data_IF_205856313323
#
_entry.id   IF_205856313323
#
_cell.length_a   1.000
_cell.length_b   1.000
_cell.length_c   1.000
_cell.angle_alpha   90.00
_cell.angle_beta   90.00
_cell.angle_gamma   90.00
#
_symmetry.space_group_name_H-M   'P 1'
#
loop_
_entity.id
_entity.type
_entity.pdbx_description
1 polymer ?
#
# COMPACT_ATOMS: atom_id res chain seq x y z
N UNK A 1 -3.09 52.71 6.86
CA UNK A 1 -1.92 51.25 7.60
C UNK A 1 -3.15 49.52 7.23
N UNK A 2 -4.25 49.69 6.90
CA UNK A 2 -5.58 48.27 6.57
C UNK A 2 -4.71 48.31 5.52
N UNK A 3 -4.15 49.07 4.71
CA UNK A 3 -3.57 48.49 3.12
C UNK A 3 -2.74 47.48 3.17
N UNK A 4 -1.68 47.89 4.03
CA UNK A 4 -0.36 47.11 3.80
C UNK A 4 -1.03 45.08 4.46
N UNK A 5 -1.71 45.61 5.74
CA UNK A 5 -2.11 44.23 6.32
C UNK A 5 -2.62 43.02 5.54
N UNK A 6 -3.88 43.99 4.44
CA UNK A 6 -4.32 42.85 3.64
C UNK A 6 -3.30 42.59 2.45
N UNK A 7 -2.35 43.06 2.34
CA UNK A 7 -1.14 42.88 0.81
C UNK A 7 -0.66 41.30 2.30
N UNK A 8 0.24 41.64 3.13
CA UNK A 8 0.74 40.35 4.10
C UNK A 8 -0.50 39.10 3.94
N UNK A 9 -1.66 39.50 4.46
CA UNK A 9 -2.54 38.37 4.50
C UNK A 9 -2.65 37.72 3.13
N UNK A 10 -2.62 38.23 1.93
CA UNK A 10 -2.77 37.81 0.46
C UNK A 10 -1.71 36.78 0.34
N UNK A 11 -0.36 37.70 0.28
CA UNK A 11 0.46 36.72 0.54
C UNK A 11 0.97 35.57 1.34
N UNK A 12 0.53 35.67 2.52
CA UNK A 12 0.55 34.27 2.87
C UNK A 12 -0.44 33.40 2.72
N UNK A 13 -1.82 33.94 2.66
CA UNK A 13 -3.04 32.67 2.50
C UNK A 13 -2.39 32.21 1.09
N UNK A 14 -1.95 33.18 0.01
CA UNK A 14 -1.40 32.25 -1.43
C UNK A 14 0.22 31.08 -1.08
N UNK A 15 0.85 31.57 -0.40
CA UNK A 15 2.06 30.62 -0.33
C UNK A 15 1.74 29.60 0.35
N UNK A 16 0.65 29.75 1.65
CA UNK A 16 0.17 28.54 2.14
C UNK A 16 -0.11 27.67 1.05
N UNK A 17 -1.42 27.68 0.35
CA UNK A 17 -2.36 26.93 -0.51
C UNK A 17 -0.90 26.52 -1.64
N UNK A 18 -0.38 26.75 -2.14
CA UNK A 18 0.65 26.13 -3.07
C UNK A 18 2.06 25.28 -2.38
N UNK A 19 1.86 25.89 -0.91
CA UNK A 19 2.69 24.93 0.15
C UNK A 19 2.07 23.45 0.35
N UNK A 20 0.93 23.71 0.74
CA UNK A 20 0.08 22.35 0.80
C UNK A 20 0.09 21.43 -0.56
N UNK A 21 -0.78 22.12 -1.29
CA UNK A 21 -0.02 21.09 -3.08
C UNK A 21 0.94 20.30 -2.98
N UNK A 22 2.37 21.32 -2.48
CA UNK A 22 3.70 20.77 -3.01
C UNK A 22 4.00 19.64 -1.74
N UNK A 23 3.52 19.37 -0.71
CA UNK A 23 3.53 18.71 0.70
C UNK A 23 2.34 17.33 0.05
N UNK A 24 1.32 17.26 -0.97
CA UNK A 24 0.42 16.64 -1.02
C UNK A 24 1.42 15.74 -2.45
N UNK A 25 1.80 16.40 -3.36
CA UNK A 25 2.46 15.99 -4.00
C UNK A 25 3.58 14.92 -3.71
N UNK A 26 4.63 15.31 -2.72
CA UNK A 26 5.14 15.03 -2.29
C UNK A 26 4.91 13.45 -1.43
N UNK A 27 3.99 13.52 -0.85
CA UNK A 27 3.37 12.38 -0.22
C UNK A 27 2.69 11.30 -1.40
N UNK A 28 2.33 11.91 -2.63
CA UNK A 28 1.68 10.48 -3.41
C UNK A 28 2.98 10.11 -3.76
N UNK A 29 4.27 10.69 -4.27
CA UNK A 29 5.28 10.14 -4.79
C UNK A 29 6.11 9.37 -3.42
N UNK A 30 5.63 9.52 -2.09
CA UNK A 30 5.90 8.74 -1.42
C UNK A 30 5.40 7.45 -1.67
N UNK A 31 4.38 7.46 -1.65
CA UNK A 31 3.54 6.29 -2.02
C UNK A 31 3.62 5.22 -3.15
N UNK A 32 4.11 5.76 -3.75
CA UNK A 32 4.82 5.23 -5.51
C UNK A 32 6.43 4.30 -4.76
N UNK A 33 6.94 5.35 -3.99
CA UNK A 33 8.10 4.83 -3.80
C UNK A 33 8.69 3.77 -2.82
N UNK A 34 7.13 3.25 -1.78
CA UNK A 34 7.02 3.00 -0.85
C UNK A 34 6.74 1.49 -1.48
N UNK A 35 5.83 1.46 -2.94
CA UNK A 35 5.35 0.38 -3.27
C UNK A 35 6.26 -0.43 -4.26
N UNK A 36 7.12 0.78 -4.64
CA UNK A 36 8.31 0.04 -5.71
C UNK A 36 9.45 -0.69 -4.89
N UNK A 37 9.50 -0.46 -3.28
CA UNK A 37 10.28 -0.45 -1.99
C UNK A 37 9.91 -2.33 -2.18
N UNK A 38 8.48 -1.77 -1.71
CA UNK A 38 7.91 -3.37 -1.07
C UNK A 38 8.46 -4.54 -2.29
N UNK A 39 8.02 -4.16 -3.24
CA UNK A 39 8.04 -5.29 -4.54
C UNK A 39 9.37 -5.64 -4.28
N UNK A 40 10.44 -4.48 -4.50
CA UNK A 40 11.81 -5.35 -4.52
C UNK A 40 12.18 -6.16 -3.10
N UNK A 41 12.18 -5.78 -2.11
CA UNK A 41 11.74 -6.75 -0.67
C UNK A 41 11.08 -7.50 -1.14
N UNK A 42 9.98 -7.95 -1.27
CA UNK A 42 9.34 -9.18 -1.69
C UNK A 42 10.20 -10.29 -2.89
N UNK A 43 10.50 -9.85 -4.00
CA UNK A 43 11.53 -10.60 -4.74
C UNK A 43 12.72 -10.27 -4.29
N UNK A 44 13.60 -9.84 -3.55
CA UNK A 44 14.72 -10.06 -2.31
C UNK A 44 14.61 -11.07 -1.99
N UNK A 45 13.69 -11.47 -1.35
CA UNK A 45 13.26 -12.71 -0.32
C UNK A 45 12.80 -13.72 -1.04
N UNK A 46 12.46 -13.44 -2.67
CA UNK A 46 11.74 -14.46 -3.15
C UNK A 46 13.37 -15.20 -3.77
N UNK A 47 13.70 -14.33 -4.41
CA UNK A 47 15.40 -14.90 -4.91
C UNK A 47 16.18 -16.31 -3.39
N UNK A 48 16.28 -15.31 -2.25
CA UNK A 48 17.15 -15.82 -1.47
C UNK A 48 16.06 -17.35 -1.04
N UNK A 49 14.94 -17.31 -0.80
CA UNK A 49 14.21 -18.41 0.21
C UNK A 49 13.24 -19.07 -0.91
N UNK A 50 13.02 -18.65 -2.06
CA UNK A 50 12.38 -19.53 -3.29
C UNK A 50 10.52 -19.57 -2.90
N UNK A 51 10.63 -17.96 -1.92
CA UNK A 51 8.83 -17.91 -1.76
C UNK A 51 8.80 -16.82 -1.00
N UNK A 52 7.60 -16.38 -1.29
CA UNK A 52 7.18 -15.11 -1.08
C UNK A 52 6.91 -14.56 0.58
N UNK A 53 7.58 -13.38 0.62
CA UNK A 53 6.79 -13.12 2.40
C UNK A 53 5.52 -13.89 3.03
N UNK A 54 5.74 -14.22 3.77
CA UNK A 54 3.95 -14.79 4.30
C UNK A 54 3.35 -15.69 3.76
N UNK A 55 4.34 -16.39 2.56
CA UNK A 55 3.85 -17.61 2.05
C UNK A 55 4.40 -19.11 2.90
N UNK A 56 3.89 -19.48 3.81
CA UNK A 56 3.90 -20.45 4.78
C UNK A 56 3.70 -21.76 4.37
N UNK A 57 3.25 -21.91 3.82
CA UNK A 57 2.77 -23.26 2.74
C UNK A 57 3.39 -23.68 1.73
N UNK A 58 4.45 -22.57 1.22
CA UNK A 58 5.44 -22.52 0.20
C UNK A 58 4.68 -23.22 -1.45
N UNK A 59 2.92 -22.29 -1.30
CA UNK A 59 2.28 -22.63 -2.92
C UNK A 59 2.38 -21.55 -3.61
N UNK A 60 3.47 -20.35 -3.26
CA UNK A 60 3.60 -19.58 -4.15
C UNK A 60 2.41 -17.95 -3.94
N UNK A 61 1.64 -18.29 -2.74
CA UNK A 61 0.70 -17.23 -2.32
C UNK A 61 0.30 -17.05 -1.01
N UNK A 62 0.37 -15.85 -0.95
CA UNK A 62 0.47 -15.32 0.68
C UNK A 62 -0.51 -15.95 1.29
N UNK A 63 -0.29 -16.44 2.63
CA UNK A 63 -2.07 -17.11 3.21
C UNK A 63 -2.62 -16.51 4.02
N UNK A 64 -2.08 -14.70 4.12
CA UNK A 64 -3.25 -13.75 4.72
C UNK A 64 -4.03 -13.28 3.79
N UNK A 65 -5.11 -13.32 3.20
CA UNK A 65 -6.08 -12.81 2.48
C UNK A 65 -6.69 -11.39 3.20
N UNK A 66 -6.69 -10.47 2.06
CA UNK A 66 -7.40 -9.62 1.88
C UNK A 66 -8.64 -9.39 2.80
N UNK A 67 -9.33 -8.35 3.30
CA UNK A 67 -10.66 -7.68 3.53
C UNK A 67 -11.18 -6.62 3.43
N UNK A 68 -9.98 -5.86 3.20
CA UNK A 68 -10.47 -4.62 3.12
C UNK A 68 -10.49 -3.36 3.98
N UNK A 69 -10.35 -4.20 5.43
CA UNK A 69 -10.83 -3.42 6.65
C UNK A 69 -9.16 -3.39 7.58
N UNK A 70 -8.54 -3.58 7.14
CA UNK A 70 -7.29 -3.86 7.38
C UNK A 70 -6.65 -2.32 8.03
N UNK A 71 -6.43 -2.15 9.39
CA UNK A 71 -5.74 -0.78 9.63
C UNK A 71 -3.83 -1.28 10.37
N UNK A 72 -2.84 -0.59 10.50
CA UNK A 72 -2.16 -0.43 11.35
C UNK A 72 -2.29 -1.45 12.60
N UNK A 73 -3.32 -1.50 13.31
CA UNK A 73 -3.73 -2.17 14.18
C UNK A 73 -4.04 -4.08 13.69
N UNK A 74 -4.44 -4.27 12.72
CA UNK A 74 -4.04 -5.31 12.18
C UNK A 74 -3.25 -6.62 12.66
N UNK A 75 -1.58 -5.64 12.61
CA UNK A 75 -0.46 -6.19 12.24
C UNK A 75 0.09 -5.72 13.61
N UNK A 76 -0.42 -6.18 14.84
CA UNK A 76 -0.10 -5.55 16.11
C UNK A 76 0.62 -5.08 16.61
N UNK A 77 0.58 -4.76 17.95
CA UNK A 77 1.69 -3.85 18.58
C UNK A 77 3.01 -4.11 19.30
N UNK A 78 3.12 -5.69 19.15
CA UNK A 78 4.59 -6.64 19.39
C UNK A 78 5.11 -6.29 17.98
N UNK A 79 6.58 -6.44 18.22
CA UNK A 79 7.53 -6.88 17.33
C UNK A 79 7.26 -8.16 16.83
N UNK A 80 6.91 -8.87 15.83
CA UNK A 80 6.67 -9.85 15.13
C UNK A 80 8.04 -11.00 15.28
N UNK A 81 7.55 -12.06 15.96
CA UNK A 81 8.58 -13.18 16.13
C UNK A 81 9.40 -12.79 15.05
N UNK A 82 10.88 -12.93 15.28
CA UNK A 82 11.54 -12.96 14.05
C UNK A 82 12.14 -14.81 13.40
N UNK A 83 11.03 -15.31 12.43
CA UNK A 83 10.93 -16.51 12.30
C UNK A 83 10.56 -17.41 10.79
N UNK A 84 10.88 -17.83 10.08
CA UNK A 84 9.99 -18.35 8.47
C UNK A 84 8.71 -18.67 9.19
N UNK A 85 8.02 -18.03 9.32
CA UNK A 85 6.57 -18.29 9.77
C UNK A 85 6.53 -19.31 10.64
N UNK A 86 5.65 -18.53 11.71
CA UNK A 86 5.72 -19.68 13.06
C UNK A 86 4.48 -20.90 12.75
N UNK A 87 3.73 -21.57 11.67
CA UNK A 87 2.81 -22.08 11.27
C UNK A 87 2.45 -21.89 10.11
N UNK A 88 1.34 -22.45 9.42
CA UNK A 88 0.73 -22.48 8.16
C UNK A 88 -0.50 -21.70 8.18
N UNK A 89 -0.63 -21.15 9.20
CA UNK A 89 -1.84 -20.09 9.17
C UNK A 89 -1.77 -18.38 8.21
N UNK A 90 -2.90 -17.88 8.02
CA UNK A 90 -3.24 -16.95 7.73
C UNK A 90 -2.95 -15.85 8.40
N UNK A 91 -1.66 -15.52 8.75
CA UNK A 91 -1.23 -14.59 10.09
C UNK A 91 -1.08 -13.78 9.37
N UNK A 92 -1.64 -11.96 9.80
CA UNK A 92 -1.02 -10.94 9.22
C UNK A 92 0.09 -10.22 9.31
N UNK A 93 1.06 -10.84 10.28
CA UNK A 93 2.00 -10.70 10.71
C UNK A 93 3.43 -11.41 10.11
N UNK A 94 3.22 -12.60 9.21
CA UNK A 94 3.68 -13.19 9.11
C UNK A 94 5.24 -12.67 7.97
N UNK A 95 4.30 -12.24 6.87
CA UNK A 95 5.29 -11.22 6.13
C UNK A 95 6.06 -10.63 6.72
N UNK A 96 5.99 -9.87 7.98
CA UNK A 96 6.64 -8.95 8.78
C UNK A 96 8.06 -9.89 9.41
N UNK A 97 7.37 -11.15 10.23
CA UNK A 97 8.27 -11.65 10.65
C UNK A 97 9.55 -12.31 9.64
N UNK A 98 9.29 -12.84 8.16
CA UNK A 98 9.57 -13.70 7.68
C UNK A 98 10.71 -12.12 7.02
N UNK A 99 10.60 -11.03 6.45
CA UNK A 99 11.42 -9.48 6.39
C UNK A 99 12.27 -9.89 7.50
N UNK A 100 12.28 -9.88 8.72
CA UNK A 100 12.86 -9.31 9.75
C UNK A 100 13.77 -10.16 9.94
N UNK A 101 13.35 -11.68 9.83
CA UNK A 101 14.23 -12.73 9.74
C UNK A 101 15.47 -13.10 9.02
N UNK A 102 14.79 -12.56 7.50
CA UNK A 102 15.94 -12.38 6.51
C UNK A 102 16.97 -10.98 6.51
N UNK A 103 16.60 -10.39 7.87
CA UNK A 103 17.68 -8.84 7.70
C UNK A 103 17.36 -8.18 6.78
N UNK A 104 15.93 -7.82 6.07
CA UNK A 104 15.68 -7.06 4.91
C UNK A 104 14.96 -6.02 5.08
N UNK A 105 14.33 -6.01 6.67
CA UNK A 105 13.80 -5.20 7.20
C UNK A 105 14.36 -5.02 8.51
N UNK A 106 14.43 -3.71 9.31
CA UNK A 106 14.88 -3.48 10.49
C UNK A 106 13.39 -4.16 11.63
N UNK A 107 13.89 -4.89 12.65
CA UNK A 107 12.92 -5.38 13.99
C UNK A 107 12.36 -4.21 14.04
N UNK A 108 10.68 -3.97 14.50
CA UNK A 108 9.76 -2.65 15.00
C UNK A 108 8.31 -4.09 14.72
N UNK A 109 7.89 -3.39 15.44
CA UNK A 109 6.30 -3.60 16.16
C UNK A 109 5.23 -3.44 14.27
N UNK A 110 4.55 -5.16 14.22
CA UNK A 110 4.47 -5.30 12.69
C UNK A 110 2.93 -4.09 12.54
N UNK A 111 2.30 -3.44 13.57
CA UNK A 111 1.62 -1.90 13.39
C UNK A 111 2.70 -0.77 12.89
N UNK A 112 3.79 -1.09 12.83
CA UNK A 112 4.82 0.28 12.92
C UNK A 112 5.36 -0.21 10.94
N UNK A 113 5.55 -1.33 11.02
CA UNK A 113 6.03 -1.87 9.56
C UNK A 113 4.81 -1.22 8.25
N UNK A 114 3.68 -1.71 9.16
CA UNK A 114 2.73 -1.38 8.50
C UNK A 114 1.98 0.06 8.36
N UNK A 115 2.61 1.19 9.06
CA UNK A 115 2.27 2.26 8.45
C UNK A 115 3.11 2.85 7.14
N UNK A 116 1.68 3.35 6.40
CA UNK A 116 1.68 4.10 5.13
C UNK A 116 2.01 5.63 5.37
N UNK A 117 2.34 6.07 4.55
CA UNK A 117 2.68 7.89 4.63
C UNK A 117 1.14 8.26 4.83
N UNK A 118 0.29 7.97 4.82
CA UNK A 118 -1.23 8.98 5.24
C UNK A 118 -1.52 7.74 6.42
N UNK A 119 -0.60 7.57 7.29
CA UNK A 119 -1.04 7.05 8.80
C UNK A 119 -1.95 6.14 8.63
N UNK A 120 -2.34 5.27 7.56
CA UNK A 120 -2.72 3.79 7.90
C UNK A 120 -2.23 2.65 7.04
N UNK A 121 -2.89 1.41 6.86
CA UNK A 121 -1.75 0.29 6.38
C UNK A 121 -1.26 0.27 5.18
N UNK A 122 -0.65 -0.60 5.11
CA UNK A 122 0.46 -0.94 3.72
C UNK A 122 0.78 -2.54 4.18
N UNK A 123 0.54 -3.30 3.89
CA UNK A 123 0.85 -4.89 3.76
C UNK A 123 0.84 -4.98 2.79
N UNK A 124 1.50 -6.95 2.46
CA UNK A 124 1.82 -7.79 1.54
C UNK A 124 0.07 -8.62 1.71
N UNK A 125 -0.65 -8.91 0.67
CA UNK A 125 -1.75 -10.22 1.23
C UNK A 125 -2.07 -10.76 -0.11
N UNK A 126 -2.78 -11.96 0.00
CA UNK A 126 -3.12 -12.48 -1.22
C UNK A 126 -4.43 -11.62 -1.20
N UNK A 127 -4.86 -11.76 -2.65
CA UNK A 127 -6.57 -11.72 -3.12
C UNK A 127 -6.75 -12.19 -4.78
N UNK A 128 -8.41 -12.85 -4.40
CA UNK A 128 -8.82 -13.63 -5.64
C UNK A 128 -9.21 -12.78 -6.92
N UNK A 129 -9.23 -12.81 -7.76
CA UNK A 129 -9.24 -12.09 -8.90
C UNK A 129 -10.14 -13.15 -10.00
N UNK A 130 -11.19 -13.14 -10.22
CA UNK A 130 -11.73 -14.34 -10.89
C UNK A 130 -11.81 -16.06 -10.55
N UNK A 131 -11.75 -16.17 -9.68
CA UNK A 131 -11.34 -17.66 -8.58
C UNK A 131 -9.64 -17.44 -9.07
N UNK A 132 -8.67 -16.79 -9.22
CA UNK A 132 -7.62 -17.19 -9.05
C UNK A 132 -6.91 -16.06 -8.06
N UNK A 133 -6.12 -16.85 -6.92
CA UNK A 133 -5.13 -15.64 -6.00
C UNK A 133 -4.19 -15.17 -6.98
N UNK A 134 -4.24 -14.16 -5.92
CA UNK A 134 -3.08 -12.93 -6.93
C UNK A 134 -2.15 -12.16 -5.60
N UNK A 135 -1.16 -12.39 -5.10
CA UNK A 135 0.24 -11.45 -4.36
C UNK A 135 -0.10 -10.24 -4.90
N UNK A 136 -0.57 -9.66 -3.79
CA UNK A 136 -0.84 -7.97 -3.85
C UNK A 136 -0.41 -7.15 -2.85
N UNK A 137 1.34 -5.72 -2.95
CA UNK A 137 1.16 -5.03 -1.63
C UNK A 137 -0.30 -4.09 -1.56
N UNK A 138 -1.18 -3.79 -0.99
CA UNK A 138 -1.68 -2.83 -0.76
C UNK A 138 -1.60 -2.09 0.09
N UNK A 139 -1.92 -0.55 -0.31
CA UNK A 139 -2.18 0.91 0.44
C UNK A 139 -3.59 1.13 0.77
N UNK A 140 -4.06 1.12 1.90
CA UNK A 140 -5.47 0.99 2.39
C UNK A 140 -5.12 2.66 3.15
N UNK A 141 -6.41 3.56 2.74
CA UNK A 141 -7.24 4.93 3.20
C UNK A 141 -6.16 5.71 2.73
N UNK A 142 -5.25 5.56 1.33
CA UNK A 142 -4.75 7.01 0.99
C UNK A 142 -5.63 7.24 -0.13
N UNK A 143 -5.29 8.95 -0.34
CA UNK A 143 -6.75 9.58 -1.33
C UNK A 143 -6.16 9.07 -2.55
N UNK A 144 -7.33 9.37 -3.00
CA UNK A 144 -8.02 9.44 -4.20
C UNK A 144 -6.34 9.94 -5.44
N UNK A 145 -6.09 11.22 -5.14
CA UNK A 145 -5.15 11.45 -6.15
C UNK A 145 -3.50 11.22 -5.81
N UNK A 146 -3.46 10.19 -4.83
CA UNK A 146 -1.99 9.71 -4.92
C UNK A 146 -2.12 8.13 -5.19
N UNK A 147 -3.65 7.18 -5.69
CA UNK A 147 -4.29 6.45 -5.75
C UNK A 147 -4.05 6.49 -7.17
N UNK A 148 -4.56 7.54 -7.79
CA UNK A 148 -4.43 7.84 -9.28
C UNK A 148 -2.98 7.69 -10.01
N UNK A 149 -2.57 8.77 -9.26
CA UNK A 149 -0.81 8.90 -8.90
C UNK A 149 0.35 7.73 -9.01
N UNK A 150 -0.56 6.77 -8.09
CA UNK A 150 0.16 5.55 -8.35
C UNK A 150 -0.04 4.39 -9.46
N UNK A 151 -1.39 4.46 -9.66
CA UNK A 151 -1.92 4.12 -10.90
C UNK A 151 -1.33 4.19 -11.97
N UNK A 152 -1.06 5.16 -12.71
CA UNK A 152 -0.63 6.34 -13.67
C UNK A 152 1.03 5.83 -13.67
N UNK A 153 1.83 6.27 -12.40
CA UNK A 153 2.94 6.04 -12.42
C UNK A 153 3.64 4.68 -12.68
N UNK A 154 2.68 3.55 -12.35
CA UNK A 154 3.09 1.50 -12.35
C UNK A 154 2.35 1.55 -13.85
N UNK A 155 1.30 1.59 -14.35
CA UNK A 155 0.41 0.87 -15.44
C UNK A 155 0.09 2.03 -16.85
N UNK A 156 0.50 3.19 -16.36
CA UNK A 156 0.86 4.43 -17.71
C UNK A 156 -1.04 4.95 -17.84
N UNK A 157 -1.73 3.98 -17.71
CA UNK A 157 -2.93 4.72 -17.79
C UNK A 157 -4.04 5.10 -16.69
N UNK A 158 -4.59 6.10 -16.10
CA UNK A 158 -5.39 5.80 -15.32
C UNK A 158 -6.75 4.84 -15.36
N UNK A 159 -6.69 3.83 -14.97
CA UNK A 159 -7.55 2.77 -14.67
C UNK A 159 -7.82 2.13 -13.31
N UNK A 160 -9.03 1.92 -12.68
CA UNK A 160 -9.03 1.37 -11.23
C UNK A 160 -9.31 0.00 -11.29
N UNK A 161 -9.13 -1.12 -12.58
CA UNK A 161 -10.09 -2.26 -12.61
C UNK A 161 -9.13 -3.13 -13.79
N UNK A 162 -8.23 -2.65 -14.64
CA UNK A 162 -7.23 -3.43 -15.22
C UNK A 162 -5.67 -3.07 -14.96
N UNK A 163 -4.99 -3.26 -15.41
CA UNK A 163 -3.28 -3.03 -14.26
C UNK A 163 -2.72 -3.89 -13.69
N UNK A 164 -2.01 -3.47 -13.15
CA UNK A 164 -1.17 -3.89 -11.86
C UNK A 164 -2.01 -2.89 -10.81
N UNK A 165 -2.36 -2.02 -10.73
CA UNK A 165 -2.64 -1.31 -9.95
C UNK A 165 -3.96 -1.32 -10.24
N UNK A 166 -4.75 -2.13 -8.74
CA UNK A 166 -6.37 -1.86 -8.83
C UNK A 166 -6.82 -1.26 -7.60
N UNK A 167 -8.18 -0.48 -7.51
CA UNK A 167 -9.30 -0.39 -6.41
C UNK A 167 -9.94 -1.28 -5.90
N UNK A 168 -9.26 -1.36 -4.80
CA UNK A 168 -9.75 -2.42 -3.26
C UNK A 168 -11.21 -1.34 -2.52
N UNK A 169 -12.74 -2.54 -3.12
CA UNK A 169 -13.91 -2.18 -2.30
C UNK A 169 -14.15 -3.26 -1.71
N UNK A 170 -13.87 -3.08 -0.41
CA UNK A 170 -14.13 -4.43 0.81
C UNK A 170 -12.77 -5.37 0.50
N UNK A 171 -13.22 -6.43 -0.07
CA UNK A 171 -12.57 -7.78 0.08
C UNK A 171 -12.32 -8.05 -1.65
N UNK A 172 -12.93 -7.03 -2.17
CA UNK A 172 -13.22 -7.02 -4.17
C UNK A 172 -12.42 -6.21 -5.10
N UNK A 173 -11.64 -6.43 -5.77
CA UNK A 173 -10.88 -5.90 -7.12
C UNK A 173 -11.93 -5.81 -8.30
N UNK A 174 -12.30 -4.80 -9.10
CA UNK A 174 -12.47 -4.88 -10.39
C UNK A 174 -11.46 -5.99 -11.40
N UNK A 175 -12.49 -6.51 -12.35
CA UNK A 175 -11.83 -7.45 -13.43
C UNK A 175 -12.40 -6.80 -14.60
N UNK A 176 -12.63 -5.35 -14.83
CA UNK A 176 -12.84 -4.81 -16.10
C UNK A 176 -12.78 -3.24 -15.84
N UNK A 177 -12.18 -2.52 -17.19
CA UNK A 177 -12.21 -1.36 -17.20
C UNK A 177 -13.03 -0.30 -16.34
N UNK A 178 -12.54 0.35 -15.17
CA UNK A 178 -13.42 1.10 -14.39
C UNK A 178 -12.63 2.04 -13.85
N UNK A 179 -13.36 3.29 -13.96
CA UNK A 179 -12.76 4.80 -13.43
C UNK A 179 -12.49 4.03 -11.49
N UNK A 180 -11.60 5.54 -11.04
CA UNK A 180 -11.43 5.74 -9.59
C UNK A 180 -12.33 5.83 -9.26
N UNK A 181 -13.41 5.21 -7.99
CA UNK A 181 -14.47 5.61 -7.49
C UNK A 181 -14.34 6.38 -6.20
N UNK A 182 -14.37 7.77 -6.51
CA UNK A 182 -13.83 8.53 -5.57
C UNK A 182 -15.00 9.64 -5.57
N UNK A 183 -15.26 10.25 -4.60
CA UNK A 183 -16.30 11.46 -4.39
C UNK A 183 -15.72 12.70 -4.58
N UNK A 184 -14.60 13.14 -4.30
CA UNK A 184 -13.56 13.92 -4.44
C UNK A 184 -12.31 13.56 -4.23
N UNK A 185 -11.09 14.32 -4.57
CA UNK A 185 -9.49 13.49 -4.95
C UNK A 185 -8.88 13.33 -2.98
N UNK A 186 -9.64 13.73 -2.12
CA UNK A 186 -9.31 13.66 -0.89
C UNK A 186 -10.04 12.44 -0.15
N UNK A 187 -10.95 11.76 -0.99
CA UNK A 187 -11.44 10.10 -0.34
C UNK A 187 -10.37 9.57 -0.19
N UNK A 188 -11.04 8.76 0.72
CA UNK A 188 -9.80 7.71 1.17
C UNK A 188 -10.15 6.44 0.52
N UNK A 189 -9.31 6.26 -0.55
CA UNK A 189 -9.66 4.63 -1.20
C UNK A 189 -8.41 3.36 -0.87
N UNK A 190 -8.68 2.64 -1.01
CA UNK A 190 -7.83 1.43 -1.08
C UNK A 190 -7.55 0.75 -1.88
N UNK A 191 -5.96 0.69 -2.52
CA UNK A 191 -5.14 0.67 -3.71
C UNK A 191 -4.36 -1.02 -3.29
N UNK A 192 -4.47 -1.88 -4.59
CA UNK A 192 -3.74 -3.03 -4.53
C UNK A 192 -2.64 -3.04 -5.51
N UNK A 193 -1.41 -3.21 -5.44
CA UNK A 193 -0.69 -3.51 -6.51
C UNK A 193 -0.35 -5.01 -6.52
N UNK A 194 -0.83 -5.64 -7.93
CA UNK A 194 -0.82 -7.06 -8.38
C UNK A 194 1.13 -6.50 -8.57
N UNK A 195 2.19 -7.35 -7.68
CA UNK A 195 3.51 -7.45 -8.30
C UNK A 195 3.77 -8.57 -8.84
N UNK A 196 3.18 -10.28 -8.55
CA UNK A 196 3.46 -11.39 -8.50
C UNK A 196 3.08 -11.17 -10.43
N UNK A 197 1.66 -11.75 -10.41
CA UNK A 197 1.19 -11.91 -11.72
C UNK A 197 0.57 -10.94 -12.26
N UNK A 198 0.13 -10.99 -13.34
CA UNK A 198 -0.73 -10.47 -13.97
C UNK A 198 -2.38 -10.91 -14.14
N UNK A 199 -3.15 -10.25 -13.84
CA UNK A 199 -4.72 -11.34 -14.53
C UNK A 199 -4.63 -10.80 -16.13
#
# INVERSE_FOLDING_TARGET
>A
ELAIVLVIIGIILGSVLKGQDLVNNAKAKRVVSDSQAMSALAYTFFDRYGRFPGDCDRNGVINYAVTGAETPATFGAAIPPAGFCAGAGAVATDQWSDLIAAQLQPAAAGQTLALNTFNDAKFYAQITIAGRPYNAIFMMQIPCYAAKMLDVNLDGAEDAGLGVIRQLTGAAVPNATTAWVCATEDTPVNAAYLFDRRP
#
